data_IF_194690044674
#
_entry.id   IF_194690044674
#
_cell.length_a   1.000
_cell.length_b   1.000
_cell.length_c   1.000
_cell.angle_alpha   90.00
_cell.angle_beta   90.00
_cell.angle_gamma   90.00
#
_symmetry.space_group_name_H-M   'P 1'
#
loop_
_entity.id
_entity.type
_entity.pdbx_description
1 polymer ?
#
# COMPACT_ATOMS: atom_id res chain seq x y z
N UNK A 1 39.04 9.01 -11.86
CA UNK A 1 37.99 8.00 -11.02
C UNK A 1 36.52 8.23 -10.89
N UNK A 2 36.05 7.36 -12.28
CA UNK A 2 34.74 7.04 -12.41
C UNK A 2 33.94 6.76 -11.25
N UNK A 3 32.89 7.62 -10.10
CA UNK A 3 32.28 7.11 -9.24
C UNK A 3 31.05 6.31 -10.05
N UNK A 4 31.49 5.44 -9.83
CA UNK A 4 30.46 4.40 -10.11
C UNK A 4 28.98 4.70 -9.74
N UNK A 5 27.62 5.77 -10.71
CA UNK A 5 26.43 5.92 -10.38
C UNK A 5 25.97 4.55 -9.26
N UNK A 6 26.15 4.57 -8.27
CA UNK A 6 25.02 3.58 -7.37
C UNK A 6 23.75 3.86 -7.81
N UNK A 7 22.63 2.95 -8.64
CA UNK A 7 21.56 2.74 -8.50
C UNK A 7 20.83 3.41 -7.17
N UNK A 8 20.18 4.30 -6.46
CA UNK A 8 19.61 4.34 -5.36
C UNK A 8 18.33 4.86 -5.91
N UNK A 9 17.34 4.96 -4.82
CA UNK A 9 15.77 5.17 -5.02
C UNK A 9 15.72 6.60 -5.72
N UNK A 10 16.48 7.45 -5.39
CA UNK A 10 16.49 9.34 -6.36
C UNK A 10 16.56 8.99 -7.51
N UNK A 11 17.43 7.88 -8.24
CA UNK A 11 17.02 7.53 -9.80
C UNK A 11 15.77 7.13 -10.34
N UNK A 12 15.05 7.19 -9.76
CA UNK A 12 13.45 6.82 -9.75
C UNK A 12 12.42 7.74 -10.30
N UNK A 13 13.00 9.01 -9.56
CA UNK A 13 12.48 10.38 -9.97
C UNK A 13 10.70 10.12 -10.18
N UNK A 14 10.32 10.66 -11.21
CA UNK A 14 8.77 11.03 -11.91
C UNK A 14 8.25 9.87 -12.09
N UNK A 15 8.71 8.20 -12.07
CA UNK A 15 8.43 6.91 -12.35
C UNK A 15 8.08 6.63 -10.96
N UNK A 16 8.65 7.10 -9.96
CA UNK A 16 7.97 6.92 -8.53
C UNK A 16 5.85 6.26 -8.36
N UNK A 17 5.63 5.81 -7.88
CA UNK A 17 4.34 5.09 -7.72
C UNK A 17 3.75 5.49 -5.87
N UNK A 18 4.63 6.10 -5.39
CA UNK A 18 4.51 5.69 -3.73
C UNK A 18 4.41 4.92 -2.85
N UNK A 19 4.23 3.75 -3.53
CA UNK A 19 4.49 2.46 -2.79
C UNK A 19 4.98 2.41 -1.34
N UNK A 20 5.91 3.37 -1.10
CA UNK A 20 6.54 3.07 0.13
C UNK A 20 7.60 1.66 0.43
N UNK A 21 7.74 0.58 -0.37
CA UNK A 21 8.58 0.00 -0.28
C UNK A 21 9.91 0.28 0.16
N UNK A 22 10.86 1.06 -0.17
CA UNK A 22 12.02 1.41 -0.17
C UNK A 22 11.78 2.42 0.94
N UNK A 23 11.29 2.78 2.15
CA UNK A 23 10.82 3.55 3.23
C UNK A 23 11.03 1.87 4.26
N UNK A 24 10.69 0.93 3.67
CA UNK A 24 10.15 -0.29 4.71
C UNK A 24 11.49 -1.03 4.92
N UNK A 25 12.28 -1.44 3.57
CA UNK A 25 13.16 -2.32 3.71
C UNK A 25 13.97 -0.76 3.91
N UNK A 26 14.89 0.29 4.17
CA UNK A 26 15.59 0.73 4.59
C UNK A 26 16.41 0.33 5.80
N UNK A 27 17.51 -0.62 6.02
CA UNK A 27 17.87 -0.54 7.54
C UNK A 27 18.09 0.19 7.89
N UNK A 28 18.77 1.43 7.98
CA UNK A 28 18.83 2.97 8.30
C UNK A 28 18.22 3.88 8.70
N UNK A 29 16.73 3.73 8.06
CA UNK A 29 15.84 4.38 8.48
C UNK A 29 15.96 5.88 8.11
N UNK A 30 16.81 5.85 7.01
CA UNK A 30 17.77 7.27 6.26
C UNK A 30 16.09 7.76 5.43
N UNK A 31 15.31 7.46 4.61
CA UNK A 31 14.14 7.69 3.42
C UNK A 31 13.22 8.33 4.50
N UNK A 32 12.86 9.39 3.85
CA UNK A 32 11.64 10.19 4.42
C UNK A 32 10.66 10.70 3.38
N UNK A 33 9.91 11.51 3.50
CA UNK A 33 8.57 11.91 2.75
C UNK A 33 9.14 13.50 2.18
N UNK A 34 9.06 13.66 0.93
CA UNK A 34 9.21 14.15 0.35
C UNK A 34 7.90 15.42 -0.66
N UNK A 35 7.18 15.95 -0.51
CA UNK A 35 6.42 16.72 -0.96
C UNK A 35 6.60 16.86 -2.45
N UNK A 36 6.65 16.40 -3.48
CA UNK A 36 6.43 16.72 -4.98
C UNK A 36 5.76 18.20 -5.32
N UNK A 37 6.30 18.59 -6.54
CA UNK A 37 5.55 20.16 -6.94
C UNK A 37 3.75 19.68 -7.49
N UNK A 38 3.55 18.54 -7.30
CA UNK A 38 1.62 18.48 -7.65
C UNK A 38 1.88 17.66 -6.55
N UNK A 39 1.96 17.72 -4.91
CA UNK A 39 1.66 17.40 -3.67
C UNK A 39 1.37 16.03 -3.76
N UNK A 40 1.87 15.62 -4.53
CA UNK A 40 2.70 14.04 -4.12
C UNK A 40 3.68 13.50 -3.53
N UNK A 41 3.67 12.46 -2.62
CA UNK A 41 4.97 12.45 -1.15
C UNK A 41 6.00 11.30 -2.45
N UNK A 42 7.35 12.03 -2.37
CA UNK A 42 8.21 11.13 -3.19
C UNK A 42 9.02 10.69 -2.10
N UNK A 43 10.16 9.27 -2.16
CA UNK A 43 11.07 9.34 -1.69
C UNK A 43 11.99 10.22 -1.48
N UNK A 44 12.56 10.59 0.07
CA UNK A 44 14.41 11.35 0.31
C UNK A 44 14.98 10.62 0.92
N UNK A 45 16.19 10.67 0.48
CA UNK A 45 17.40 10.10 1.34
C UNK A 45 17.93 11.05 1.96
N UNK A 46 18.17 10.99 2.98
CA UNK A 46 19.43 11.44 4.51
C UNK A 46 20.48 10.77 3.70
N UNK A 47 21.44 11.54 3.31
CA UNK A 47 22.75 11.05 2.58
C UNK A 47 24.16 10.85 3.71
N UNK A 48 23.76 11.28 5.12
CA UNK A 48 24.86 11.86 5.96
C UNK A 48 24.20 9.72 6.83
N UNK A 49 22.98 9.62 6.82
CA UNK A 49 22.73 8.17 7.48
C UNK A 49 22.85 7.07 6.51
N UNK A 50 22.99 7.12 4.97
CA UNK A 50 22.59 6.33 4.06
C UNK A 50 23.95 5.65 4.14
N UNK A 51 24.11 4.23 4.13
CA UNK A 51 25.25 3.43 4.02
C UNK A 51 25.07 3.05 2.36
N UNK A 52 24.38 3.21 1.78
CA UNK A 52 24.66 2.82 0.00
C UNK A 52 24.98 1.71 -0.19
N UNK A 53 23.34 0.54 0.45
CA UNK A 53 23.64 -0.70 -0.10
C UNK A 53 22.54 -1.12 -0.84
N UNK A 54 22.01 -0.22 -1.72
CA UNK A 54 20.98 -0.24 -2.89
C UNK A 54 19.95 -1.13 -2.62
N UNK A 55 18.90 -1.92 -1.52
CA UNK A 55 18.06 -1.96 -1.28
C UNK A 55 17.15 -1.64 -1.54
N UNK A 56 16.58 -0.34 -1.49
CA UNK A 56 15.57 0.79 -2.02
C UNK A 56 15.94 0.60 -3.14
N UNK A 57 16.38 0.71 -4.10
CA UNK A 57 16.40 0.36 -5.67
C UNK A 57 16.08 -0.84 -6.35
N UNK A 58 16.87 -2.27 -5.56
CA UNK A 58 16.65 -3.41 -5.74
C UNK A 58 14.88 -4.16 -5.54
N UNK A 59 14.39 -3.58 -4.40
CA UNK A 59 12.95 -3.68 -4.51
C UNK A 59 11.74 -2.82 -5.15
N UNK A 60 12.15 -2.06 -5.72
CA UNK A 60 11.21 -0.93 -5.87
C UNK A 60 10.56 -1.34 -7.46
N UNK A 61 8.97 -1.24 -7.48
CA UNK A 61 8.08 -1.49 -8.78
C UNK A 61 8.45 -1.23 -9.90
N UNK A 62 9.19 0.32 -9.46
CA UNK A 62 9.33 1.00 -10.52
C UNK A 62 10.80 0.73 -11.58
N UNK A 63 11.63 0.28 -10.51
CA UNK A 63 12.91 -0.17 -11.48
C UNK A 63 12.62 -1.39 -11.60
N UNK A 64 11.60 -2.78 -11.39
CA UNK A 64 11.64 -3.91 -12.16
C UNK A 64 10.40 -3.99 -13.14
N UNK A 65 10.31 -5.31 -13.91
CA UNK A 65 9.56 -5.49 -14.72
C UNK A 65 8.50 -6.60 -14.11
N UNK A 66 7.70 -6.61 -13.72
CA UNK A 66 6.39 -7.00 -12.81
C UNK A 66 6.26 -8.31 -14.11
N UNK A 67 6.02 -9.29 -13.25
CA UNK A 67 5.92 -10.62 -13.95
C UNK A 67 3.74 -10.04 -14.52
N UNK A 68 3.34 -10.30 -15.51
CA UNK A 68 1.97 -10.33 -15.79
C UNK A 68 1.56 -11.74 -16.09
N UNK A 69 0.56 -11.56 -15.28
CA UNK A 69 -0.16 -13.48 -15.50
C UNK A 69 -1.61 -13.03 -16.47
N UNK A 70 -2.09 -13.70 -17.04
CA UNK A 70 -3.19 -13.75 -17.51
C UNK A 70 -4.46 -14.06 -16.50
N UNK A 71 -5.65 -13.39 -16.21
CA UNK A 71 -6.54 -14.05 -15.04
C UNK A 71 -7.24 -15.51 -15.18
N UNK A 72 -7.06 -16.26 -14.45
CA UNK A 72 -7.12 -17.55 -14.59
C UNK A 72 -8.97 -17.72 -14.92
N UNK A 73 -9.49 -16.51 -13.89
CA UNK A 73 -11.02 -16.82 -14.01
C UNK A 73 -11.29 -14.99 -13.92
N UNK A 74 -12.58 -14.87 -14.07
CA UNK A 74 -13.20 -13.30 -14.04
C UNK A 74 -14.62 -13.76 -13.22
N UNK A 75 -15.18 -13.33 -12.30
CA UNK A 75 -16.62 -13.46 -11.74
C UNK A 75 -17.10 -12.05 -11.33
N UNK A 76 -18.31 -12.00 -11.84
CA UNK A 76 -19.12 -10.59 -11.40
C UNK A 76 -19.60 -11.06 -9.78
N UNK A 77 -19.48 -10.20 -8.69
CA UNK A 77 -20.11 -10.36 -7.31
C UNK A 77 -20.37 -9.67 -6.88
N UNK A 78 -21.12 -9.98 -5.35
CA UNK A 78 -21.94 -8.92 -4.23
C UNK A 78 -22.11 -9.50 -3.31
N UNK A 79 -22.01 -8.59 -1.93
CA UNK A 79 -22.15 -9.18 -0.81
C UNK A 79 -23.68 -9.76 -0.89
N UNK A 80 -24.55 -10.83 -0.03
CA UNK A 80 -25.56 -11.37 0.20
C UNK A 80 -26.12 -10.82 1.43
N UNK A 81 -24.97 -9.95 1.76
CA UNK A 81 -25.62 -9.20 3.32
C UNK A 81 -25.75 -7.88 2.54
N UNK A 82 -26.96 -7.57 2.78
CA UNK A 82 -28.02 -5.94 2.40
C UNK A 82 -26.99 -4.66 3.07
N UNK A 83 -26.67 -4.44 4.22
CA UNK A 83 -25.92 -3.45 5.03
C UNK A 83 -24.61 -3.63 4.76
N UNK A 84 -24.12 -4.92 4.28
CA UNK A 84 -22.82 -4.80 3.61
C UNK A 84 -22.47 -4.09 1.89
N UNK A 85 -23.66 -4.20 1.33
CA UNK A 85 -23.97 -4.21 0.57
C UNK A 85 -23.74 -2.31 0.02
N UNK A 86 -25.00 -1.89 1.00
CA UNK A 86 -25.34 -0.95 0.45
C UNK A 86 -24.18 0.17 1.69
N UNK A 87 -23.34 -0.04 2.41
CA UNK A 87 -22.02 0.49 2.90
C UNK A 87 -20.69 0.44 2.56
N UNK A 88 -20.65 -0.50 0.96
CA UNK A 88 -19.60 -0.62 0.50
C UNK A 88 -19.88 0.52 -1.05
N UNK A 89 -18.94 0.74 -1.52
CA UNK A 89 -18.44 1.51 -2.61
C UNK A 89 -19.30 0.54 -4.13
N UNK A 90 -19.25 -0.79 -4.18
CA UNK A 90 -19.39 -1.34 -5.27
C UNK A 90 -20.08 -2.71 -4.60
N UNK A 91 -19.88 -3.82 -5.20
CA UNK A 91 -20.37 -4.75 -5.00
C UNK A 91 -20.09 -5.58 -3.49
N UNK A 92 -19.22 -4.73 -2.76
CA UNK A 92 -18.42 -5.36 -1.40
C UNK A 92 -17.49 -6.64 -0.82
N UNK A 93 -17.22 -6.82 -2.24
CA UNK A 93 -16.05 -8.13 -2.82
C UNK A 93 -15.05 -7.57 -1.41
N UNK A 94 -14.36 -6.97 -1.23
CA UNK A 94 -13.08 -6.14 -0.44
C UNK A 94 -13.96 -6.85 1.17
N UNK A 95 -14.75 -6.52 1.40
CA UNK A 95 -15.48 -6.68 2.63
C UNK A 95 -15.99 -7.78 3.11
N UNK A 96 -16.80 -8.38 2.13
CA UNK A 96 -16.40 -10.08 2.46
C UNK A 96 -15.74 -10.64 2.68
N UNK A 97 -14.41 -10.55 1.58
CA UNK A 97 -13.13 -11.38 2.30
C UNK A 97 -12.42 -11.14 3.57
N UNK A 98 -12.60 -9.90 3.51
CA UNK A 98 -12.00 -9.39 4.94
C UNK A 98 -12.56 -9.85 6.11
N UNK A 99 -14.14 -10.28 6.06
CA UNK A 99 -14.88 -10.80 6.88
C UNK A 99 -14.15 -12.61 7.12
N UNK A 100 -14.41 -12.91 6.20
CA UNK A 100 -13.44 -14.23 6.43
C UNK A 100 -12.72 -14.83 6.58
N UNK A 101 -11.74 -13.79 6.07
CA UNK A 101 -10.60 -13.90 6.94
C UNK A 101 -10.14 -13.56 8.13
N UNK A 102 -11.00 -12.75 8.89
CA UNK A 102 -11.32 -12.15 9.91
C UNK A 102 -11.72 -13.37 11.00
N UNK A 103 -12.93 -13.72 10.33
CA UNK A 103 -12.79 -15.07 11.18
C UNK A 103 -12.95 -16.34 11.13
N UNK A 104 -11.41 -16.63 10.10
CA UNK A 104 -10.54 -17.50 10.65
C UNK A 104 -9.59 -16.93 10.98
N UNK A 105 -10.06 -15.83 12.32
CA UNK A 105 -8.49 -15.52 12.98
C UNK A 105 -7.46 -14.73 12.50
N UNK A 106 -7.50 -14.01 10.82
CA UNK A 106 -6.55 -13.91 10.76
C UNK A 106 -6.52 -12.35 10.45
N UNK A 107 -5.91 -11.27 9.85
CA UNK A 107 -5.75 -10.44 9.78
C UNK A 107 -5.85 -9.26 8.61
N UNK A 108 -6.01 -8.66 8.53
CA UNK A 108 -6.66 -7.55 7.61
C UNK A 108 -5.82 -6.18 7.16
N UNK A 109 -5.37 -5.85 6.21
CA UNK A 109 -5.05 -4.59 5.99
C UNK A 109 -5.20 -3.88 4.56
N UNK A 110 -5.57 -2.66 4.98
CA UNK A 110 -6.43 -1.96 3.94
C UNK A 110 -6.25 -0.75 4.26
N UNK A 111 -6.58 0.37 3.28
CA UNK A 111 -6.58 1.88 3.73
C UNK A 111 -8.03 2.39 4.19
N UNK A 112 -7.53 3.01 5.57
CA UNK A 112 -8.82 3.63 6.04
C UNK A 112 -8.30 5.49 5.98
N UNK A 113 -9.00 6.29 6.08
CA UNK A 113 -9.52 7.65 6.04
C UNK A 113 -10.01 7.92 7.59
N UNK A 114 -9.08 8.87 8.04
CA UNK A 114 -8.91 9.73 9.49
C UNK A 114 -8.76 11.26 9.12
N UNK A 115 -10.37 11.81 8.66
CA UNK A 115 -9.97 13.04 8.01
C UNK A 115 -9.14 13.16 6.93
N UNK A 116 -8.34 14.05 6.45
CA UNK A 116 -7.44 14.25 5.40
C UNK A 116 -6.79 13.26 5.56
N UNK A 117 -6.34 12.23 6.42
CA UNK A 117 -5.36 11.49 6.91
C UNK A 117 -5.38 9.59 5.91
N UNK A 118 -5.12 9.94 5.06
CA UNK A 118 -5.03 8.42 3.95
C UNK A 118 -4.00 7.50 4.49
N UNK A 119 -4.50 6.52 4.94
CA UNK A 119 -3.09 5.70 5.02
C UNK A 119 -3.66 4.16 4.97
N UNK A 120 -3.07 2.86 5.10
CA UNK A 120 -2.80 1.95 5.44
C UNK A 120 -3.25 1.24 7.05
N UNK A 121 -3.85 0.70 7.59
CA UNK A 121 -3.75 0.05 8.60
C UNK A 121 -4.50 -1.07 9.17
N UNK A 122 -4.02 -1.87 10.14
CA UNK A 122 -4.41 -3.49 10.51
C UNK A 122 -5.64 -3.49 11.22
N UNK A 123 -6.23 -4.09 10.90
CA UNK A 123 -7.67 -4.48 11.75
C UNK A 123 -7.95 -6.24 11.79
N UNK A 124 -7.93 -6.87 12.78
CA UNK A 124 -7.94 -8.11 13.84
C UNK A 124 -9.52 -8.15 13.94
N UNK A 125 -10.27 -7.50 13.85
CA UNK A 125 -11.53 -7.78 14.63
C UNK A 125 -12.64 -7.23 13.46
N UNK A 126 -13.97 -7.94 13.26
CA UNK A 126 -15.19 -7.39 12.38
C UNK A 126 -15.48 -5.99 12.58
N UNK A 127 -15.23 -5.55 14.02
CA UNK A 127 -15.74 -4.00 15.06
C UNK A 127 -14.77 -3.10 14.11
N UNK A 128 -14.06 -3.44 13.78
CA UNK A 128 -12.99 -2.40 12.92
C UNK A 128 -13.12 -2.39 11.40
N UNK A 129 -13.82 -3.25 10.96
CA UNK A 129 -13.89 -3.50 9.50
C UNK A 129 -14.63 -2.45 8.76
N UNK A 130 -15.56 -1.31 9.32
CA UNK A 130 -15.81 -0.05 8.35
C UNK A 130 -14.50 1.20 8.72
N UNK A 131 -13.94 0.91 9.11
CA UNK A 131 -12.18 1.72 8.79
C UNK A 131 -11.80 1.24 7.49
N UNK A 132 -11.80 0.52 7.02
CA UNK A 132 -10.98 -0.33 5.64
C UNK A 132 -12.49 -0.02 4.74
N UNK A 133 -13.54 0.37 4.72
CA UNK A 133 -15.06 0.48 3.73
C UNK A 133 -14.58 1.69 3.29
N UNK A 134 -14.87 1.37 1.89
CA UNK A 134 -15.37 1.71 0.80
C UNK A 134 -13.98 2.93 0.19
N UNK A 135 -13.64 2.95 -1.01
CA UNK A 135 -12.68 3.70 -1.57
C UNK A 135 -12.21 4.56 -1.33
N UNK A 136 -10.74 5.29 -0.81
CA UNK A 136 -10.21 6.45 -1.12
C UNK A 136 -9.36 6.85 -2.11
N UNK A 137 -9.92 7.64 -2.89
CA UNK A 137 -9.14 8.01 -4.11
C UNK A 137 -8.22 9.26 -3.83
N UNK A 138 -7.36 8.83 -2.99
CA UNK A 138 -5.86 9.87 -2.97
C UNK A 138 -4.93 8.64 -2.42
N UNK A 139 -3.98 9.31 -2.73
CA UNK A 139 -2.55 8.47 -2.38
C UNK A 139 -2.30 8.29 -0.61
N UNK A 140 -2.79 6.73 -0.61
CA UNK A 140 -2.32 6.55 0.96
C UNK A 140 -0.96 6.20 0.92
N UNK A 141 -0.85 6.40 2.42
CA UNK A 141 0.34 6.31 2.80
C UNK A 141 0.20 4.69 3.53
N UNK A 142 1.72 4.22 3.42
CA UNK A 142 1.81 2.64 3.73
C UNK A 142 2.26 2.74 5.17
N UNK A 143 3.25 3.66 5.66
CA UNK A 143 4.13 3.17 6.73
C UNK A 143 4.86 2.19 7.27
N UNK A 144 4.36 1.87 8.53
CA UNK A 144 5.14 0.34 8.73
C UNK A 144 4.63 -0.62 8.39
N UNK A 145 3.31 -0.50 7.74
CA UNK A 145 2.26 -1.47 7.32
C UNK A 145 3.07 -3.26 6.73
N UNK A 146 4.46 -2.75 5.98
CA UNK A 146 4.53 -4.17 5.26
C UNK A 146 5.95 -4.59 6.60
N UNK A 147 6.23 -3.94 7.42
CA UNK A 147 7.12 -4.56 8.09
C UNK A 147 6.06 -5.14 9.21
N UNK A 148 4.69 -4.65 9.58
CA UNK A 148 3.78 -5.74 10.14
C UNK A 148 3.19 -6.77 9.61
N UNK A 149 2.83 -6.90 8.35
CA UNK A 149 2.64 -7.39 7.70
C UNK A 149 3.92 -8.98 7.47
N UNK A 150 4.73 -8.53 7.34
CA UNK A 150 5.87 -9.24 7.46
C UNK A 150 5.98 -9.83 9.24
N UNK A 151 5.62 -9.41 9.95
CA UNK A 151 5.71 -9.91 11.63
C UNK A 151 4.70 -11.13 11.71
N UNK A 152 3.52 -10.65 10.88
CA UNK A 152 2.21 -11.54 11.02
C UNK A 152 2.72 -12.71 10.96
N UNK A 153 3.04 -12.53 9.55
CA UNK A 153 3.34 -13.64 8.79
C UNK A 153 4.40 -14.91 8.81
N UNK A 154 5.53 -14.52 9.98
CA UNK A 154 6.23 -14.66 10.57
C UNK A 154 5.59 -15.51 11.72
N UNK A 155 4.81 -15.07 12.30
CA UNK A 155 4.09 -15.58 13.65
C UNK A 155 2.57 -16.58 12.96
N UNK A 156 2.88 -16.65 11.58
CA UNK A 156 2.00 -18.19 11.05
C UNK A 156 0.66 -17.59 10.94
N UNK A 157 0.12 -16.07 11.03
CA UNK A 157 -0.90 -15.40 10.78
C UNK A 157 -1.49 -15.56 9.19
N UNK A 158 -2.89 -15.80 8.94
CA UNK A 158 -3.07 -15.62 7.96
C UNK A 158 -3.49 -14.54 7.55
N UNK A 159 -2.63 -13.48 6.30
CA UNK A 159 -2.72 -12.28 6.25
C UNK A 159 -3.55 -11.51 5.21
N UNK A 160 -4.72 -10.97 4.86
CA UNK A 160 -5.28 -10.04 3.73
C UNK A 160 -4.59 -8.94 3.71
N UNK A 161 -4.20 -8.12 2.24
CA UNK A 161 -3.37 -7.13 2.08
C UNK A 161 -4.19 -6.69 0.99
N UNK A 162 -5.17 -5.52 0.93
CA UNK A 162 -5.76 -4.72 0.33
C UNK A 162 -5.39 -3.46 -0.32
N UNK A 163 -4.80 -3.63 -1.61
CA UNK A 163 -4.23 -2.19 -1.85
C UNK A 163 -3.72 -2.08 -3.34
N UNK A 164 -3.39 -0.74 -4.18
CA UNK A 164 -3.41 -0.42 -5.14
C UNK A 164 -2.22 -1.67 -5.85
N UNK A 165 -1.97 -1.65 -7.45
CA UNK A 165 -0.74 -2.93 -7.68
C UNK A 165 0.31 -3.01 -7.02
N UNK A 166 0.84 -1.67 -7.31
CA UNK A 166 2.40 -0.91 -6.87
C UNK A 166 2.44 -1.40 -5.39
N UNK A 167 1.22 -0.81 -4.75
CA UNK A 167 1.22 -1.25 -3.28
C UNK A 167 1.12 -3.08 -2.72
N UNK A 168 0.60 -3.61 -3.52
CA UNK A 168 0.80 -5.13 -3.71
C UNK A 168 2.16 -5.49 -3.88
N UNK A 169 2.48 -5.13 -5.10
CA UNK A 169 3.83 -5.46 -5.59
C UNK A 169 4.99 -5.27 -4.93
N UNK A 170 4.92 -3.37 -4.30
CA UNK A 170 6.10 -3.30 -3.15
C UNK A 170 5.90 -4.02 -1.98
N UNK A 171 4.63 -4.90 -1.55
CA UNK A 171 4.84 -5.10 -0.55
C UNK A 171 5.35 -6.68 -0.68
N UNK A 172 5.39 -7.27 -2.24
CA UNK A 172 5.60 -8.58 -2.34
C UNK A 172 7.37 -8.39 -2.76
N UNK A 173 7.77 -7.49 -2.84
CA UNK A 173 8.89 -7.45 -3.27
C UNK A 173 9.98 -6.98 -1.94
N UNK A 174 9.50 -6.24 -1.39
CA UNK A 174 9.56 -6.00 0.32
C UNK A 174 10.04 -7.10 0.91
N UNK A 175 8.66 -8.38 0.89
CA UNK A 175 8.64 -9.65 1.97
C UNK A 175 10.00 -10.40 1.29
N UNK A 176 10.25 -10.54 0.21
CA UNK A 176 11.73 -10.98 -0.77
C UNK A 176 11.47 -12.88 -0.39
N UNK A 177 10.19 -13.34 -0.49
CA UNK A 177 9.92 -14.57 -0.54
C UNK A 177 8.07 -14.58 -0.74
N UNK A 178 7.86 -15.50 -1.17
CA UNK A 178 6.34 -16.14 -1.21
C UNK A 178 5.90 -16.67 0.32
N UNK A 179 4.47 -16.24 0.56
CA UNK A 179 3.88 -17.02 1.90
C UNK A 179 2.94 -17.16 1.49
N UNK A 180 2.55 -18.90 1.55
CA UNK A 180 1.53 -19.17 1.45
C UNK A 180 -0.13 -18.64 2.34
N UNK A 181 0.68 -18.10 3.72
CA UNK A 181 -0.70 -17.67 4.10
C UNK A 181 -0.86 -16.20 3.81
N UNK A 182 -0.58 -15.78 2.96
CA UNK A 182 -0.57 -13.98 2.08
C UNK A 182 -1.81 -13.76 1.16
N UNK A 183 -2.43 -13.27 0.92
CA UNK A 183 -3.11 -13.16 0.04
C UNK A 183 -3.18 -11.54 -0.41
N UNK A 184 -3.46 -11.03 -1.53
CA UNK A 184 -3.49 -9.69 -1.75
C UNK A 184 -4.17 -9.88 -2.80
N UNK A 185 -5.26 -8.74 -2.38
CA UNK A 185 -6.23 -7.93 -3.19
C UNK A 185 -5.88 -6.30 -4.45
N UNK A 186 -5.53 -6.71 -5.34
CA UNK A 186 -4.89 -5.57 -6.25
C UNK A 186 -6.71 -4.78 -6.63
N UNK A 187 -6.50 -3.32 -6.09
CA UNK A 187 -7.68 -2.33 -7.02
C UNK A 187 -7.24 -1.94 -8.34
N UNK A 188 -8.33 -1.91 -9.44
CA UNK A 188 -7.72 -1.39 -10.58
C UNK A 188 -7.51 0.14 -10.40
N UNK A 189 -6.59 0.11 -10.59
CA UNK A 189 -6.27 1.37 -10.43
C UNK A 189 -5.79 2.59 -11.93
N UNK A 190 -5.78 3.86 -11.79
CA UNK A 190 -6.04 4.68 -13.16
C UNK A 190 -4.87 6.09 -13.04
N UNK A 191 -4.44 5.56 -11.55
CA UNK A 191 -3.50 6.44 -10.69
C UNK A 191 -4.51 7.20 -9.43
N UNK A 192 -3.77 8.17 -8.84
CA UNK A 192 -4.35 8.78 -7.24
C UNK A 192 -3.85 9.66 -7.89
N UNK A 193 -5.00 11.24 -6.83
CA UNK A 193 -4.96 12.74 -7.01
C UNK A 193 -3.78 12.40 -5.88
N UNK A 194 -3.08 13.51 -5.38
CA UNK A 194 -2.34 14.38 -4.23
C UNK A 194 -3.15 14.22 -2.94
N UNK A 195 -2.22 14.07 -1.84
CA UNK A 195 -3.04 14.27 -0.65
C UNK A 195 -3.17 16.36 -0.56
N UNK A 196 -2.18 16.74 -1.10
CA UNK A 196 -2.29 18.37 -1.24
C UNK A 196 -3.69 18.47 -1.59
N UNK A 197 -3.76 17.79 -2.81
CA UNK A 197 -4.99 18.48 -3.52
C UNK A 197 -6.46 18.00 -2.65
N UNK A 198 -5.98 16.99 -1.62
CA UNK A 198 -7.88 16.87 -0.75
C UNK A 198 -7.45 17.74 0.13
N UNK A 199 -6.61 18.02 1.00
CA UNK A 199 -6.31 18.98 2.25
C UNK A 199 -6.98 20.24 1.02
N UNK A 200 -6.17 21.14 -0.13
CA UNK A 200 -6.63 22.37 -0.26
C UNK A 200 -8.20 22.26 -0.33
N UNK A 201 -8.96 21.00 -1.16
CA UNK A 201 -10.29 20.98 -1.04
C UNK A 201 -10.93 21.09 -0.05
N UNK A 202 -10.66 20.57 1.05
CA UNK A 202 -10.80 20.61 2.69
C UNK A 202 -11.15 21.47 3.52
N UNK A 203 -9.81 22.92 3.19
CA UNK A 203 -10.00 23.85 3.12
C UNK A 203 -10.86 25.00 2.64
N UNK A 204 -11.44 25.00 1.41
CA UNK A 204 -12.02 25.47 0.79
C UNK A 204 -13.33 25.07 0.80
N UNK A 205 -14.06 24.27 1.30
CA UNK A 205 -15.15 23.53 1.81
C UNK A 205 -15.95 23.60 3.31
N UNK A 206 -14.78 23.66 4.35
CA UNK A 206 -15.03 23.89 5.24
C UNK A 206 -15.15 25.56 5.86
N UNK A 207 -14.33 26.16 5.14
CA UNK A 207 -14.37 27.91 5.50
C UNK A 207 -15.45 27.92 4.31
#
# INVERSE_FOLDING_TARGET
MSVSKKNDISSIGHLCTGCEACYNICPKQCIHERVGELGHLYPEIDREKCIQCDLCFQICPAAQTPDFHYPLKAYAAWSKDETDYRTSTSGGASSVFSQAIIREGGIVYGCMADGVNIRHTRITSLKELSRIKSSKYVQSQIRDCYKLVREDLKNGKKVLFIGTPCQCFGLKSFLRKEYEQLITIDLICHGVPSRSLLEQHAEKKLH
#
